data_IF_371429641135
#
_entry.id   IF_371429641135
#
_cell.length_a   1.000
_cell.length_b   1.000
_cell.length_c   1.000
_cell.angle_alpha   90.00
_cell.angle_beta   90.00
_cell.angle_gamma   90.00
#
_symmetry.space_group_name_H-M   'P 1'
#
loop_
_entity.id
_entity.type
_entity.pdbx_description
1 polymer ?
#
# COMPACT_ATOMS: atom_id res chain seq x y z
N UNK A 1 -43.17 -25.75 14.32
CA UNK A 1 -43.14 -24.11 14.29
C UNK A 1 -41.98 -23.78 13.81
N UNK A 2 -42.44 -22.56 12.95
CA UNK A 2 -40.97 -21.88 12.51
C UNK A 2 -40.02 -21.99 14.01
N UNK A 3 -38.31 -21.68 13.02
CA UNK A 3 -37.56 -21.29 14.05
C UNK A 3 -36.73 -20.12 13.49
N UNK A 4 -36.84 -19.22 14.43
CA UNK A 4 -35.85 -17.97 13.59
C UNK A 4 -34.62 -17.88 14.52
N UNK A 5 -33.36 -17.41 13.93
CA UNK A 5 -32.36 -16.82 14.49
C UNK A 5 -31.65 -15.46 14.09
N UNK A 6 -31.47 -14.72 14.93
CA UNK A 6 -30.79 -13.43 14.46
C UNK A 6 -29.34 -13.47 14.07
N UNK A 7 -28.74 -12.64 13.22
CA UNK A 7 -27.49 -12.59 12.87
C UNK A 7 -27.16 -11.29 12.65
N UNK A 8 -25.76 -11.13 13.01
CA UNK A 8 -24.99 -9.82 13.08
C UNK A 8 -23.68 -9.83 12.28
N UNK A 9 -23.54 -9.57 11.71
CA UNK A 9 -21.88 -8.75 10.86
C UNK A 9 -21.06 -8.51 11.55
N UNK A 10 -19.95 -8.99 11.65
CA UNK A 10 -18.52 -8.10 11.67
C UNK A 10 -17.30 -8.72 11.10
N UNK A 11 -16.20 -8.40 11.08
CA UNK A 11 -15.22 -8.71 10.24
C UNK A 11 -14.57 -7.12 9.46
N UNK A 12 -13.69 -7.83 8.44
CA UNK A 12 -12.54 -6.13 8.48
C UNK A 12 -13.36 -5.99 6.84
N UNK A 13 -14.33 -6.48 5.62
CA UNK A 13 -14.91 -6.30 4.65
C UNK A 13 -16.52 -5.04 5.22
N UNK A 14 -16.42 -4.09 4.51
CA UNK A 14 -17.25 -3.17 4.74
C UNK A 14 -18.63 -3.23 4.03
N UNK A 15 -20.13 -3.72 4.56
CA UNK A 15 -20.68 -3.67 4.09
C UNK A 15 -21.78 -2.56 3.58
N UNK A 16 -22.93 -2.49 3.02
CA UNK A 16 -23.74 -1.76 2.52
C UNK A 16 -23.27 -1.25 0.65
N UNK A 17 -22.45 -2.35 0.36
CA UNK A 17 -22.62 -2.37 -1.06
C UNK A 17 -20.90 -1.56 -1.58
N UNK A 18 -19.99 -1.73 -0.27
CA UNK A 18 -18.74 -1.17 -0.63
C UNK A 18 -17.58 -2.45 -1.00
N UNK A 19 -17.99 -3.24 -0.22
CA UNK A 19 -17.14 -4.59 -0.65
C UNK A 19 -18.17 -5.69 -0.84
N UNK A 20 -19.51 -5.66 -0.21
CA UNK A 20 -20.68 -6.50 -0.04
C UNK A 20 -21.87 -6.23 0.27
N UNK A 21 -22.82 -6.65 -0.34
CA UNK A 21 -24.41 -5.94 0.59
C UNK A 21 -25.23 -7.75 1.14
N UNK A 22 -25.18 -7.09 2.47
CA UNK A 22 -25.74 -7.95 3.44
C UNK A 22 -26.04 -7.09 4.49
N UNK A 23 -26.86 -6.84 5.23
CA UNK A 23 -27.46 -6.05 6.63
C UNK A 23 -27.57 -7.27 7.85
N UNK A 24 -27.51 -6.87 8.79
CA UNK A 24 -28.08 -7.43 10.45
C UNK A 24 -29.23 -7.75 10.12
N UNK A 25 -30.02 -9.21 10.36
CA UNK A 25 -30.97 -9.48 10.24
C UNK A 25 -31.68 -10.64 11.13
N UNK A 26 -32.92 -11.38 10.75
CA UNK A 26 -33.21 -12.45 11.38
C UNK A 26 -33.45 -13.52 10.06
N UNK A 27 -33.15 -14.79 10.31
CA UNK A 27 -33.08 -15.80 9.60
C UNK A 27 -34.62 -16.61 10.29
N UNK A 28 -35.33 -16.52 9.23
CA UNK A 28 -36.75 -17.61 9.16
C UNK A 28 -36.46 -18.98 8.97
N UNK A 29 -36.34 -20.38 9.57
CA UNK A 29 -36.56 -21.30 8.96
C UNK A 29 -37.92 -21.72 9.62
N UNK A 30 -38.70 -22.16 8.05
CA UNK A 30 -40.40 -22.79 8.03
C UNK A 30 -40.25 -23.67 8.84
N UNK A 31 -41.84 -24.10 9.40
CA UNK A 31 -41.93 -25.26 9.99
C UNK A 31 -41.93 -26.29 9.14
N UNK A 32 -41.50 -27.60 9.33
CA UNK A 32 -40.92 -28.87 8.60
C UNK A 32 -39.79 -28.58 7.69
N UNK A 33 -39.19 -27.74 7.68
CA UNK A 33 -37.84 -27.27 7.15
C UNK A 33 -36.56 -27.12 7.94
N UNK A 34 -35.37 -28.07 7.39
CA UNK A 34 -34.34 -28.13 8.45
C UNK A 34 -33.06 -27.41 7.73
N UNK A 35 -33.01 -26.21 7.16
CA UNK A 35 -32.49 -25.21 6.53
C UNK A 35 -32.97 -24.18 6.68
N UNK A 36 -31.97 -23.14 6.26
CA UNK A 36 -32.50 -21.63 5.69
C UNK A 36 -31.11 -21.19 5.30
N UNK A 37 -30.66 -19.79 4.63
CA UNK A 37 -29.58 -19.75 3.82
C UNK A 37 -29.78 -17.89 4.40
N UNK A 38 -28.46 -17.87 4.82
CA UNK A 38 -27.79 -16.57 4.54
C UNK A 38 -27.09 -15.83 3.53
N UNK A 39 -27.58 -15.23 2.44
CA UNK A 39 -27.00 -14.76 1.36
C UNK A 39 -26.11 -13.76 1.44
N UNK A 40 -24.27 -13.67 1.47
CA UNK A 40 -23.85 -12.60 1.63
C UNK A 40 -23.75 -12.27 -0.33
N UNK A 41 -24.24 -10.78 -0.44
CA UNK A 41 -24.25 -11.09 -1.88
C UNK A 41 -23.64 -9.65 -2.87
N UNK A 42 -23.63 -9.69 -4.02
CA UNK A 42 -22.79 -8.30 -4.83
C UNK A 42 -21.73 -7.77 -4.37
N UNK A 43 -20.73 -8.98 -4.17
CA UNK A 43 -19.56 -8.37 -3.97
C UNK A 43 -18.94 -8.36 -5.15
N UNK A 44 -18.07 -6.97 -4.66
CA UNK A 44 -17.46 -6.25 -5.39
C UNK A 44 -16.40 -6.49 -6.04
N UNK A 45 -15.79 -6.59 -7.07
CA UNK A 45 -14.86 -7.28 -7.74
C UNK A 45 -13.92 -5.48 -8.59
N UNK A 46 -13.15 -4.77 -8.16
CA UNK A 46 -12.69 -3.59 -8.89
C UNK A 46 -11.35 -3.62 -9.57
N UNK A 47 -10.56 -2.83 -9.66
CA UNK A 47 -9.01 -2.99 -9.73
C UNK A 47 -7.78 -2.42 -8.76
N UNK A 48 -8.03 -2.30 -7.58
CA UNK A 48 -7.92 -2.24 -6.58
C UNK A 48 -6.94 -3.30 -5.75
N UNK A 49 -5.76 -2.91 -5.71
CA UNK A 49 -5.06 -3.94 -5.33
C UNK A 49 -5.11 -3.90 -3.50
N UNK A 50 -6.06 -4.63 -3.04
CA UNK A 50 -6.08 -4.55 -1.59
C UNK A 50 -6.16 -5.67 -0.86
N UNK A 51 -6.22 -5.73 0.68
CA UNK A 51 -5.78 -6.25 1.55
C UNK A 51 -6.94 -7.87 0.97
N UNK A 52 -7.05 -8.97 1.26
CA UNK A 52 -8.11 -9.87 1.87
C UNK A 52 -8.88 -9.45 2.98
N UNK A 53 -9.98 -9.78 3.09
CA UNK A 53 -10.97 -9.13 3.51
C UNK A 53 -12.02 -10.49 3.72
N UNK A 54 -12.97 -10.01 5.53
CA UNK A 54 -13.58 -10.92 6.04
C UNK A 54 -14.90 -10.47 6.42
N UNK A 55 -15.60 -11.48 6.24
CA UNK A 55 -16.85 -11.24 6.59
C UNK A 55 -17.72 -12.02 7.77
N UNK A 56 -17.86 -11.84 8.49
CA UNK A 56 -18.08 -12.86 10.05
C UNK A 56 -19.75 -12.65 10.42
N UNK A 57 -20.60 -13.91 9.87
CA UNK A 57 -21.77 -13.89 10.06
C UNK A 57 -21.72 -14.82 11.86
N UNK A 58 -22.37 -13.71 13.01
CA UNK A 58 -22.80 -14.65 13.76
C UNK A 58 -24.19 -14.98 14.35
N UNK A 59 -24.97 -15.94 14.78
CA UNK A 59 -25.98 -16.18 14.90
C UNK A 59 -26.39 -15.97 16.36
N UNK A 60 -27.33 -15.24 16.96
CA UNK A 60 -27.96 -15.18 18.20
C UNK A 60 -29.28 -15.10 18.25
N UNK A 61 -29.66 -15.28 19.86
CA UNK A 61 -30.75 -15.09 20.15
C UNK A 61 -32.28 -16.05 19.48
N UNK A 62 -31.55 -17.07 19.18
CA UNK A 62 -32.94 -18.16 18.56
C UNK A 62 -34.19 -18.43 19.25
N UNK A 63 -35.03 -18.91 18.29
CA UNK A 63 -36.32 -19.02 19.30
C UNK A 63 -37.05 -20.30 18.18
N UNK A 64 -37.71 -21.22 19.44
CA UNK A 64 -38.24 -22.40 19.18
C UNK A 64 -36.65 -23.86 18.58
N UNK A 65 -35.73 -23.16 19.15
CA UNK A 65 -34.76 -23.98 19.21
C UNK A 65 -33.67 -23.38 20.34
N UNK A 66 -32.54 -24.24 20.11
CA UNK A 66 -31.12 -23.60 20.89
C UNK A 66 -30.07 -23.29 20.02
N UNK A 67 -29.19 -22.59 20.24
CA UNK A 67 -28.06 -22.48 19.60
C UNK A 67 -26.74 -23.56 19.84
N UNK A 68 -26.43 -23.72 18.76
CA UNK A 68 -25.00 -24.85 18.66
C UNK A 68 -23.47 -24.06 19.12
N UNK A 69 -22.55 -24.78 19.03
CA UNK A 69 -20.94 -24.21 19.32
C UNK A 69 -20.82 -23.82 18.13
N UNK A 70 -21.32 -23.87 16.60
CA UNK A 70 -20.95 -23.50 15.28
C UNK A 70 -22.02 -21.89 15.22
N UNK A 71 -21.87 -21.65 16.03
CA UNK A 71 -22.43 -19.98 15.91
C UNK A 71 -22.09 -19.18 15.07
N UNK A 72 -20.76 -19.24 14.56
CA UNK A 72 -20.17 -18.53 13.85
C UNK A 72 -19.51 -18.44 12.27
N UNK A 73 -19.72 -18.29 11.70
CA UNK A 73 -19.12 -18.75 9.86
C UNK A 73 -17.93 -17.48 9.77
N UNK A 74 -17.12 -17.65 8.84
CA UNK A 74 -16.19 -16.82 8.34
C UNK A 74 -15.91 -16.95 6.79
N UNK A 75 -16.52 -15.99 5.86
CA UNK A 75 -16.33 -15.98 4.57
C UNK A 75 -15.10 -15.10 4.12
N UNK A 76 -14.14 -14.94 3.65
CA UNK A 76 -13.25 -14.61 2.96
C UNK A 76 -13.48 -13.90 1.51
N UNK A 77 -13.05 -12.95 1.26
CA UNK A 77 -12.96 -12.00 0.10
C UNK A 77 -11.57 -11.79 -0.31
N UNK A 78 -11.50 -12.57 -1.41
CA UNK A 78 -10.00 -13.10 -1.61
C UNK A 78 -10.05 -11.47 -2.88
N UNK A 79 -8.55 -10.89 -2.38
CA UNK A 79 -8.70 -9.92 -3.51
C UNK A 79 -7.74 -10.51 -4.94
N UNK A 80 -8.24 -10.42 -6.17
CA UNK A 80 -7.28 -10.78 -7.33
C UNK A 80 -6.67 -9.72 -8.02
N UNK A 81 -6.29 -8.38 -7.91
CA UNK A 81 -5.74 -7.61 -8.12
C UNK A 81 -4.14 -7.63 -8.55
N UNK A 82 -3.41 -7.06 -9.02
CA UNK A 82 -2.15 -6.91 -8.87
C UNK A 82 -1.31 -6.02 -8.19
N UNK A 83 -0.59 -6.33 -7.43
CA UNK A 83 0.16 -5.31 -6.42
C UNK A 83 0.80 -4.14 -7.51
N UNK A 84 0.78 -3.25 -7.29
CA UNK A 84 1.47 -1.94 -8.27
C UNK A 84 3.48 -2.45 -8.40
N UNK A 85 3.78 -1.68 -9.38
CA UNK A 85 5.18 -1.83 -10.10
C UNK A 85 5.83 -0.48 -9.34
N UNK A 86 6.59 -0.62 -8.81
CA UNK A 86 7.84 0.07 -7.91
C UNK A 86 8.49 0.80 -8.73
N UNK A 87 8.71 1.89 -9.19
CA UNK A 87 9.98 2.29 -9.87
C UNK A 87 10.92 3.80 -9.59
N UNK A 88 11.82 4.27 -10.19
CA UNK A 88 12.16 5.62 -10.06
C UNK A 88 11.41 6.08 -11.56
N UNK A 89 10.84 7.18 -11.27
CA UNK A 89 10.10 8.36 -12.50
C UNK A 89 11.14 8.74 -13.49
N UNK A 90 12.86 9.09 -13.03
CA UNK A 90 13.48 8.99 -13.69
C UNK A 90 14.89 8.28 -13.45
N UNK A 91 15.79 7.65 -14.54
CA UNK A 91 16.78 7.47 -13.79
C UNK A 91 18.28 8.33 -13.37
N UNK A 92 18.12 9.21 -14.47
CA UNK A 92 18.42 10.14 -13.98
C UNK A 92 18.25 11.68 -13.54
N UNK A 93 19.05 12.75 -13.02
CA UNK A 93 19.46 14.40 -13.18
C UNK A 93 20.16 14.58 -12.49
N UNK A 94 20.71 16.00 -13.12
CA UNK A 94 21.68 16.91 -13.07
C UNK A 94 20.82 18.04 -12.37
N UNK A 95 21.83 18.58 -11.57
CA UNK A 95 21.40 20.37 -10.67
C UNK A 95 23.21 21.05 -10.00
N UNK A 96 23.01 22.56 -10.37
CA UNK A 96 23.93 23.13 -9.88
C UNK A 96 23.91 22.85 -8.24
N UNK A 97 25.28 23.02 -8.22
CA UNK A 97 25.44 22.92 -6.21
C UNK A 97 24.67 24.29 -5.62
N UNK A 98 24.36 25.40 -6.22
CA UNK A 98 24.23 26.17 -5.65
C UNK A 98 22.08 26.15 -5.57
N UNK A 99 21.17 25.04 -5.57
CA UNK A 99 20.62 24.51 -5.84
C UNK A 99 20.52 23.59 -4.00
N UNK A 100 20.00 23.76 -2.79
CA UNK A 100 20.25 23.54 -2.09
C UNK A 100 19.81 22.17 -1.39
N UNK A 101 18.44 21.18 -2.30
CA UNK A 101 18.64 19.88 -2.06
C UNK A 101 17.64 19.61 -3.53
N UNK A 102 17.69 18.39 -3.56
CA UNK A 102 16.90 17.70 -5.02
C UNK A 102 16.07 16.76 -4.48
N UNK A 103 14.64 16.76 -4.72
CA UNK A 103 13.45 16.13 -5.04
C UNK A 103 13.65 14.48 -5.71
N UNK A 104 13.46 13.60 -6.39
CA UNK A 104 13.88 12.24 -6.48
C UNK A 104 12.16 11.46 -6.31
N UNK A 105 11.67 11.31 -7.73
CA UNK A 105 10.08 10.74 -7.61
C UNK A 105 10.20 9.65 -7.71
N UNK A 106 8.98 8.68 -7.09
CA UNK A 106 9.25 7.18 -6.75
C UNK A 106 7.57 7.00 -7.32
N UNK A 107 7.36 6.07 -8.52
CA UNK A 107 6.20 6.03 -8.88
C UNK A 107 5.97 4.19 -8.81
N UNK A 108 4.26 4.18 -8.94
CA UNK A 108 3.42 3.17 -8.64
C UNK A 108 2.90 3.37 -10.16
N UNK A 109 3.04 1.57 -10.79
CA UNK A 109 2.08 1.78 -11.60
C UNK A 109 0.84 1.84 -11.83
N UNK A 110 0.02 1.46 -10.69
CA UNK A 110 -1.66 1.56 -9.81
C UNK A 110 -1.37 2.29 -8.83
N UNK A 111 -2.41 2.72 -8.29
CA UNK A 111 -3.26 2.91 -7.40
C UNK A 111 -3.45 1.79 -6.21
N UNK A 112 -3.11 1.65 -4.99
CA UNK A 112 -3.26 0.58 -4.21
C UNK A 112 -4.11 1.31 -2.95
N UNK A 113 -5.10 0.16 -2.26
CA UNK A 113 -5.15 0.54 -0.78
C UNK A 113 -4.60 0.17 -0.04
N UNK A 114 -3.66 -0.14 -0.14
CA UNK A 114 -2.59 -0.51 1.06
C UNK A 114 -1.02 0.51 0.84
N UNK A 115 -0.62 0.79 1.96
CA UNK A 115 0.71 1.62 1.98
C UNK A 115 1.27 0.82 1.29
N UNK A 116 2.35 1.17 0.31
CA UNK A 116 3.21 0.46 -0.12
C UNK A 116 4.69 1.37 0.16
N UNK A 117 5.87 0.17 0.85
CA UNK A 117 7.09 0.81 1.38
C UNK A 117 7.72 -0.06 0.49
N UNK A 118 9.25 1.34 0.26
CA UNK A 118 10.18 0.58 -0.64
C UNK A 118 11.58 0.90 -0.47
N UNK A 119 12.60 0.22 0.47
CA UNK A 119 13.61 0.43 0.83
C UNK A 119 15.05 0.97 -0.14
N UNK A 120 15.43 2.52 0.56
CA UNK A 120 16.93 3.12 -0.57
C UNK A 120 17.59 2.84 0.07
N UNK A 121 18.90 2.68 -0.52
CA UNK A 121 20.12 2.61 -0.48
C UNK A 121 21.05 4.19 -1.24
N UNK A 122 22.12 4.57 -0.22
CA UNK A 122 22.18 5.78 -1.18
C UNK A 122 24.04 5.07 -1.07
N UNK A 123 24.35 5.34 -2.18
CA UNK A 123 25.92 5.12 -3.24
C UNK A 123 26.32 6.54 -4.10
N UNK A 124 27.79 6.71 -4.16
CA UNK A 124 28.02 7.37 -5.33
C UNK A 124 29.50 7.88 -4.88
N UNK A 125 29.68 8.70 -5.76
CA UNK A 125 31.37 9.39 -5.07
C UNK A 125 31.47 10.68 -4.61
N UNK A 126 30.00 11.65 -4.21
CA UNK A 126 29.68 12.47 -3.15
C UNK A 126 29.49 11.74 -2.04
N UNK A 127 30.25 12.63 -1.30
CA UNK A 127 30.37 12.38 0.61
C UNK A 127 29.10 12.80 1.14
N UNK A 128 28.63 12.11 2.01
CA UNK A 128 27.02 11.73 2.72
C UNK A 128 27.14 12.82 3.63
N UNK A 129 26.68 12.71 4.94
CA UNK A 129 26.68 12.84 6.38
C UNK A 129 26.65 14.67 6.30
N UNK A 130 26.46 15.28 5.54
CA UNK A 130 26.97 16.90 5.40
C UNK A 130 27.84 17.35 4.91
N UNK A 131 28.89 16.44 4.47
CA UNK A 131 30.04 16.91 3.48
C UNK A 131 29.24 17.90 2.21
N UNK A 132 29.05 16.82 1.37
CA UNK A 132 28.62 17.36 0.03
C UNK A 132 26.89 17.51 -0.11
N UNK A 133 26.24 16.29 1.05
CA UNK A 133 24.85 16.23 1.09
C UNK A 133 24.29 16.01 2.35
N UNK A 134 22.83 15.56 2.63
CA UNK A 134 22.38 14.85 3.49
C UNK A 134 21.42 14.11 3.03
N UNK A 135 21.57 12.92 3.27
CA UNK A 135 20.60 11.75 2.79
C UNK A 135 21.43 10.51 3.72
N UNK A 136 20.54 9.54 3.95
CA UNK A 136 21.19 8.31 4.48
C UNK A 136 20.59 7.26 3.85
N UNK A 137 20.28 6.09 4.27
CA UNK A 137 19.98 4.88 3.70
C UNK A 137 18.45 5.21 4.06
N UNK A 138 17.53 4.14 3.88
CA UNK A 138 15.84 4.50 4.35
C UNK A 138 14.88 3.97 3.59
N UNK A 139 13.79 4.13 4.41
CA UNK A 139 12.34 3.49 3.60
C UNK A 139 11.65 4.43 3.42
N UNK A 140 10.94 4.57 1.95
CA UNK A 140 10.01 5.45 1.33
C UNK A 140 8.84 4.69 1.92
N UNK A 141 7.67 5.45 2.47
CA UNK A 141 6.47 4.98 2.31
C UNK A 141 5.52 5.68 1.50
N UNK A 142 4.81 5.08 0.28
CA UNK A 142 3.70 5.54 -0.47
C UNK A 142 2.82 5.28 0.06
N UNK A 143 1.60 5.87 0.60
CA UNK A 143 0.42 6.03 0.97
C UNK A 143 -0.76 5.19 -0.07
N UNK A 144 -1.34 4.39 0.64
CA UNK A 144 -2.53 4.29 -0.15
C UNK A 144 -3.32 5.19 -0.59
N UNK A 145 -4.03 4.68 -1.74
CA UNK A 145 -4.49 5.84 -2.68
C UNK A 145 -3.34 6.59 -3.38
N UNK A 146 -2.36 7.14 -3.24
CA UNK A 146 -1.24 7.21 -3.88
C UNK A 146 -0.76 6.62 -4.53
N UNK A 147 -0.27 7.36 -5.75
CA UNK A 147 0.73 6.72 -6.83
C UNK A 147 1.95 7.07 -6.92
N UNK A 148 2.47 8.00 -6.37
CA UNK A 148 3.78 8.31 -5.87
C UNK A 148 4.43 8.49 -4.56
N UNK A 149 5.45 8.57 -4.57
CA UNK A 149 6.63 8.87 -3.57
C UNK A 149 7.58 9.82 -3.43
N UNK A 150 8.29 10.65 -2.54
CA UNK A 150 9.63 11.71 -2.97
C UNK A 150 10.99 10.84 -1.73
N UNK A 151 11.42 10.84 -2.11
CA UNK A 151 13.26 11.12 -1.74
C UNK A 151 13.68 12.35 -1.59
N UNK A 152 14.31 12.82 -0.82
CA UNK A 152 15.03 14.21 -1.03
C UNK A 152 16.39 14.40 -0.69
N UNK A 153 17.34 14.38 -1.23
CA UNK A 153 18.63 14.91 -0.95
C UNK A 153 18.54 16.49 -0.81
N UNK A 154 18.99 16.54 0.27
CA UNK A 154 19.07 17.65 1.47
C UNK A 154 20.37 18.29 1.29
N UNK A 155 20.19 19.60 1.96
CA UNK A 155 21.84 20.10 2.72
C UNK A 155 23.11 19.84 1.46
N UNK A 156 22.51 20.18 0.30
CA UNK A 156 23.39 20.05 -0.65
C UNK A 156 24.99 21.40 -0.37
N UNK A 157 25.88 21.02 -0.45
CA UNK A 157 26.55 22.08 -0.06
C UNK A 157 27.35 22.81 -1.50
N UNK A 158 27.41 24.10 -1.42
CA UNK A 158 28.05 24.75 -2.27
C UNK A 158 28.89 25.83 -1.57
N UNK A 159 30.17 25.42 -1.60
CA UNK A 159 31.62 26.00 -0.87
C UNK A 159 32.50 26.91 -1.49
N UNK A 160 32.79 26.69 -2.70
CA UNK A 160 33.18 27.27 -3.25
C UNK A 160 34.85 27.02 -4.02
N UNK A 161 35.06 25.53 -3.66
CA UNK A 161 36.20 25.08 -3.73
C UNK A 161 36.11 24.25 -5.64
N UNK A 162 37.13 24.04 -5.67
CA UNK A 162 37.01 24.09 -7.36
C UNK A 162 36.96 22.22 -7.40
N UNK A 163 35.74 21.46 -7.33
CA UNK A 163 35.69 19.89 -7.32
C UNK A 163 35.52 19.29 -8.66
N UNK A 164 35.53 18.27 -9.00
CA UNK A 164 34.88 17.18 -10.21
C UNK A 164 33.63 17.00 -10.12
N UNK A 165 32.77 16.41 -10.89
CA UNK A 165 31.66 16.20 -11.20
C UNK A 165 31.32 15.18 -9.73
N UNK A 166 30.61 15.11 -8.99
CA UNK A 166 30.43 13.31 -8.21
C UNK A 166 29.39 13.15 -8.61
N UNK A 167 28.68 12.22 -7.88
CA UNK A 167 27.19 11.17 -8.02
C UNK A 167 26.98 10.81 -6.90
N UNK A 168 25.50 11.24 -6.43
CA UNK A 168 24.28 10.38 -5.80
C UNK A 168 23.79 9.35 -6.51
N UNK A 169 23.63 7.84 -6.17
CA UNK A 169 23.39 6.96 -6.70
C UNK A 169 22.46 6.44 -5.19
N UNK A 170 21.05 6.49 -6.16
CA UNK A 170 20.08 5.63 -5.19
C UNK A 170 19.29 3.96 -5.88
N UNK A 171 19.32 3.47 -4.87
CA UNK A 171 18.70 2.16 -5.13
C UNK A 171 17.63 1.44 -4.32
N UNK A 172 16.63 1.10 -4.98
CA UNK A 172 15.46 0.70 -4.82
C UNK A 172 15.41 -0.74 -4.26
N UNK A 173 14.71 -1.45 -3.17
CA UNK A 173 15.28 -2.78 -2.77
C UNK A 173 13.82 -2.98 -1.72
N UNK A 174 13.29 -4.45 -1.38
CA UNK A 174 13.08 -4.78 -0.45
C UNK A 174 11.44 -4.31 -0.58
N UNK A 175 10.63 -3.92 -1.15
CA UNK A 175 9.13 -3.78 -1.27
C UNK A 175 8.53 -4.62 -0.51
N UNK A 176 7.46 -3.67 -0.27
CA UNK A 176 6.33 -4.45 0.89
C UNK A 176 4.79 -3.89 -0.30
N UNK A 177 3.91 -4.52 -0.58
CA UNK A 177 2.60 -4.39 -1.46
C UNK A 177 2.91 -3.98 -2.82
N UNK A 178 4.04 -4.21 -3.41
CA UNK A 178 4.35 -3.78 -4.60
C UNK A 178 5.42 -4.70 -5.20
N UNK A 179 5.88 -4.63 -6.35
CA UNK A 179 6.80 -5.39 -6.90
C UNK A 179 7.75 -4.48 -7.26
N UNK A 180 9.15 -4.49 -7.49
CA UNK A 180 10.36 -3.87 -8.16
C UNK A 180 10.15 -4.21 -9.76
N UNK A 181 10.48 -2.68 -10.13
CA UNK A 181 10.06 -2.34 -12.01
C UNK A 181 11.05 -2.95 -12.43
N UNK A 182 11.68 -2.34 -13.78
CA UNK A 182 13.02 -1.98 -14.08
C UNK A 182 13.66 -1.21 -13.96
N UNK A 183 13.16 0.40 -13.26
CA UNK A 183 13.94 1.21 -13.40
C UNK A 183 14.61 1.69 -11.60
N UNK A 184 15.15 0.95 -11.44
CA UNK A 184 15.61 0.55 -10.12
C UNK A 184 16.90 1.44 -9.18
N UNK A 185 17.58 1.85 -10.43
CA UNK A 185 19.00 2.80 -9.84
C UNK A 185 18.99 3.97 -10.56
N UNK A 186 18.84 5.36 -9.69
CA UNK A 186 19.08 6.31 -10.04
C UNK A 186 20.70 6.92 -9.82
N UNK A 187 20.42 7.89 -10.27
CA UNK A 187 21.87 8.45 -10.56
C UNK A 187 21.67 9.89 -10.27
N UNK A 188 22.41 10.66 -10.03
CA UNK A 188 22.87 12.08 -9.61
C UNK A 188 24.19 12.53 -9.80
N UNK A 189 24.70 13.10 -10.90
CA UNK A 189 26.16 14.11 -10.84
C UNK A 189 25.88 14.90 -10.48
N UNK A 190 26.97 14.97 -9.20
CA UNK A 190 26.76 16.35 -8.53
C UNK A 190 27.67 17.50 -9.25
N UNK A 191 26.63 19.12 -9.42
CA UNK A 191 27.41 19.90 -10.55
C UNK A 191 28.40 20.10 -10.21
N UNK A 192 29.18 20.27 -11.19
CA UNK A 192 30.64 21.35 -11.81
C UNK A 192 30.32 22.73 -10.76
N UNK A 193 31.11 23.11 -9.92
CA UNK A 193 31.47 24.88 -9.75
C UNK A 193 32.36 25.21 -11.42
N UNK A 194 31.64 25.67 -12.32
CA UNK A 194 32.32 26.21 -13.39
C UNK A 194 32.81 27.75 -13.14
N UNK A 195 33.89 27.66 -12.18
CA UNK A 195 34.85 29.06 -11.48
C UNK A 195 35.17 29.25 -12.88
N UNK A 196 34.45 30.39 -13.61
CA UNK A 196 35.28 31.22 -15.17
C UNK A 196 36.20 32.54 -14.14
#
# INVERSE_FOLDING_TARGET
>A
KNVTVNYALTGTATGSGTDYTLANGTLTISAGSTSGTITIGSIVDDSLDEANETVIVTLSSPSNATLGSDDAHTYTITDNDSAPVVDFQAITSSQLESVSSKSITVDLSSVSAQNVTVDYAVTGTATGSGTDYTLADGTLTISAGSTTGTITVSGIVNDGTSEGSETVILSLSSPSNASLGSCLLYTSPSPRDLMR
#
